data_IF_842123411324
#
_entry.id   IF_842123411324
#
_cell.length_a   1.000
_cell.length_b   1.000
_cell.length_c   1.000
_cell.angle_alpha   90.00
_cell.angle_beta   90.00
_cell.angle_gamma   90.00
#
_symmetry.space_group_name_H-M   'P 1'
#
loop_
_entity.id
_entity.type
_entity.pdbx_description
1 polymer ?
#
# COMPACT_ATOMS: atom_id res chain seq x y z
N UNK A 1 24.97 -17.27 -21.53
CA UNK A 1 25.40 -17.14 -20.59
C UNK A 1 24.21 -17.71 -19.22
N UNK A 2 24.21 -18.31 -18.70
CA UNK A 2 23.27 -18.86 -17.69
C UNK A 2 23.41 -17.44 -16.27
N UNK A 3 22.27 -16.83 -16.68
CA UNK A 3 22.63 -16.06 -15.12
C UNK A 3 22.19 -16.83 -14.35
N UNK A 4 22.99 -17.67 -13.53
CA UNK A 4 23.01 -18.02 -12.59
C UNK A 4 22.21 -16.82 -10.90
N UNK A 5 21.25 -16.75 -10.65
CA UNK A 5 20.38 -16.25 -9.97
C UNK A 5 20.89 -16.86 -8.67
N UNK A 6 21.77 -15.85 -7.64
CA UNK A 6 22.21 -16.75 -6.44
C UNK A 6 20.98 -17.39 -5.92
N UNK A 7 20.97 -18.67 -5.70
CA UNK A 7 20.13 -19.01 -4.67
C UNK A 7 19.67 -18.42 -3.56
N UNK A 8 18.27 -17.61 -3.63
CA UNK A 8 17.78 -17.27 -2.72
C UNK A 8 17.58 -17.70 -1.29
N UNK A 9 17.54 -17.54 -0.51
CA UNK A 9 17.42 -18.13 0.91
C UNK A 9 16.10 -19.35 0.89
N UNK A 10 15.33 -19.03 0.06
CA UNK A 10 13.89 -19.20 -0.13
C UNK A 10 13.50 -19.68 1.19
N UNK A 11 13.49 -18.24 1.80
CA UNK A 11 12.60 -17.66 2.75
C UNK A 11 11.30 -16.96 1.91
N UNK A 12 11.05 -16.32 0.58
CA UNK A 12 10.44 -15.58 0.08
C UNK A 12 8.98 -16.44 0.28
N UNK A 13 8.33 -17.57 0.09
CA UNK A 13 7.64 -18.08 0.34
C UNK A 13 6.96 -18.56 1.28
N UNK A 14 7.71 -18.45 2.32
CA UNK A 14 7.15 -18.91 3.49
C UNK A 14 6.74 -17.70 4.40
N UNK A 15 7.49 -16.51 4.40
CA UNK A 15 7.46 -15.23 4.41
C UNK A 15 6.03 -14.82 4.33
N UNK A 16 5.26 -14.93 2.70
CA UNK A 16 4.06 -14.89 2.16
C UNK A 16 3.10 -15.60 3.15
N UNK A 17 3.34 -16.89 3.08
CA UNK A 17 2.25 -17.74 3.42
C UNK A 17 2.04 -17.61 5.10
N UNK A 18 3.29 -16.76 5.83
CA UNK A 18 2.49 -16.25 6.98
C UNK A 18 1.98 -15.08 6.90
N UNK A 19 2.19 -13.72 6.38
CA UNK A 19 1.65 -12.42 5.60
C UNK A 19 0.25 -12.73 5.59
N UNK A 20 -0.17 -13.82 4.61
CA UNK A 20 -1.48 -14.16 4.23
C UNK A 20 -2.07 -15.01 4.80
N UNK A 21 -1.43 -16.35 6.26
CA UNK A 21 -2.21 -16.42 7.34
C UNK A 21 -2.56 -15.25 8.43
N UNK A 22 -2.14 -14.30 9.08
CA UNK A 22 -2.56 -13.82 9.48
C UNK A 22 -3.34 -12.42 9.27
N UNK A 23 -3.49 -11.94 7.91
CA UNK A 23 -4.35 -11.68 7.26
C UNK A 23 -5.82 -12.03 6.75
N UNK A 24 -5.84 -13.23 7.30
CA UNK A 24 -7.39 -13.87 7.03
C UNK A 24 -7.51 -14.86 5.84
N UNK A 25 -6.25 -14.31 4.74
CA UNK A 25 -6.29 -14.13 3.11
C UNK A 25 -5.60 -15.89 2.81
N UNK A 26 -6.05 -16.14 1.39
CA UNK A 26 -5.70 -17.18 1.04
C UNK A 26 -5.04 -17.13 -0.03
N UNK A 27 -3.96 -18.07 -0.09
CA UNK A 27 -2.62 -17.76 -1.31
C UNK A 27 -2.48 -19.14 -2.11
N UNK A 28 -2.87 -19.31 -3.02
CA UNK A 28 -2.63 -19.82 -4.32
C UNK A 28 -1.73 -19.79 -5.36
N UNK A 29 -1.03 -20.89 -6.02
CA UNK A 29 0.41 -21.00 -6.86
C UNK A 29 -0.09 -22.24 -7.72
N UNK A 30 0.05 -21.81 -8.69
CA UNK A 30 -0.23 -22.33 -9.92
C UNK A 30 1.17 -21.81 -10.95
N UNK A 31 2.04 -23.14 -11.17
CA UNK A 31 3.32 -23.13 -12.05
C UNK A 31 3.27 -23.98 -12.65
N UNK A 32 3.17 -23.78 -14.37
CA UNK A 32 3.43 -25.15 -15.19
C UNK A 32 4.84 -24.65 -16.19
N UNK A 33 5.51 -25.82 -16.16
CA UNK A 33 6.96 -25.92 -17.11
C UNK A 33 6.88 -25.05 -18.34
N UNK A 34 7.97 -24.07 -18.03
CA UNK A 34 8.13 -23.59 -20.08
C UNK A 34 6.55 -22.43 -20.14
N UNK A 35 5.90 -22.67 -18.88
CA UNK A 35 4.57 -21.52 -18.93
C UNK A 35 4.63 -20.14 -18.35
N UNK A 36 5.44 -20.57 -17.12
CA UNK A 36 5.68 -19.43 -16.00
C UNK A 36 4.82 -20.30 -14.37
N UNK A 37 4.45 -18.97 -13.69
CA UNK A 37 3.72 -19.14 -12.77
C UNK A 37 2.72 -18.31 -12.42
N UNK A 38 1.88 -18.50 -11.86
CA UNK A 38 0.77 -17.53 -11.37
C UNK A 38 0.79 -17.53 -10.32
N UNK A 39 0.47 -16.73 -9.26
CA UNK A 39 0.31 -16.69 -8.14
C UNK A 39 -1.05 -15.35 -7.54
N UNK A 40 -1.89 -16.20 -6.93
CA UNK A 40 -2.95 -15.27 -6.32
C UNK A 40 -3.44 -15.20 -5.01
N UNK A 41 -3.13 -13.85 -4.14
CA UNK A 41 -3.44 -13.83 -2.83
C UNK A 41 -4.88 -13.14 -2.85
N UNK A 42 -5.62 -13.53 -1.78
CA UNK A 42 -7.36 -13.08 -1.65
C UNK A 42 -7.18 -12.49 0.01
N UNK A 43 -7.57 -11.67 -0.01
CA UNK A 43 -8.06 -11.13 1.46
C UNK A 43 -9.53 -10.91 1.39
N UNK A 44 -10.25 -11.12 2.61
CA UNK A 44 -11.46 -11.43 3.57
C UNK A 44 -12.11 -9.76 2.64
N UNK A 45 -12.98 -9.70 2.53
CA UNK A 45 -13.45 -7.91 2.37
C UNK A 45 -13.55 -7.36 3.68
N UNK A 46 -13.47 -7.72 5.16
CA UNK A 46 -13.43 -6.94 6.10
C UNK A 46 -11.79 -5.98 6.17
N UNK A 47 -10.88 -6.73 5.34
CA UNK A 47 -9.29 -6.38 5.14
C UNK A 47 -9.69 -4.79 4.26
N UNK A 48 -11.13 -4.60 3.55
CA UNK A 48 -11.32 -3.77 2.57
C UNK A 48 -11.64 -2.30 3.62
N UNK A 49 -10.45 -1.34 3.39
CA UNK A 49 -11.01 -0.29 4.37
C UNK A 49 -11.77 0.87 3.75
N UNK A 50 -12.65 1.47 4.60
CA UNK A 50 -13.51 2.22 3.79
C UNK A 50 -13.05 4.07 3.39
N UNK A 51 -12.97 4.41 2.38
CA UNK A 51 -12.50 5.01 2.02
C UNK A 51 -12.77 6.59 3.42
N UNK A 52 -11.44 6.67 4.22
CA UNK A 52 -11.79 7.95 5.13
C UNK A 52 -11.66 9.37 4.62
N UNK A 53 -11.72 10.10 4.86
CA UNK A 53 -11.90 11.66 4.78
C UNK A 53 -10.55 12.05 4.54
N UNK A 54 -9.62 12.56 3.99
CA UNK A 54 -8.49 12.85 4.28
C UNK A 54 -8.24 13.83 5.74
N UNK A 55 -7.47 12.86 6.36
CA UNK A 55 -7.18 13.51 8.05
C UNK A 55 -7.00 15.69 7.87
N UNK A 56 -7.67 16.03 8.18
CA UNK A 56 -7.25 16.96 8.71
C UNK A 56 -6.68 17.38 9.52
N UNK A 57 -4.92 17.60 9.57
CA UNK A 57 -4.37 17.78 10.35
C UNK A 57 -4.76 19.16 11.35
N UNK A 58 -5.36 19.06 12.23
CA UNK A 58 -5.50 20.04 12.98
C UNK A 58 -4.68 20.63 13.81
N UNK A 59 -2.92 21.32 13.04
CA UNK A 59 -1.91 21.59 13.09
C UNK A 59 -1.00 22.14 11.97
N UNK A 60 -1.51 21.81 11.02
CA UNK A 60 -1.10 23.20 9.85
C UNK A 60 -1.83 23.98 10.23
N UNK A 61 -1.05 25.30 10.57
CA UNK A 61 -1.64 26.87 10.58
C UNK A 61 -1.97 26.94 9.03
N UNK A 62 -2.91 26.77 8.37
CA UNK A 62 -3.05 27.18 6.96
C UNK A 62 -2.88 28.58 6.98
N UNK A 63 -1.82 29.71 6.36
CA UNK A 63 -1.63 31.37 6.46
C UNK A 63 -2.68 31.61 5.91
N UNK A 64 -3.95 32.25 6.62
CA UNK A 64 -4.94 32.96 6.10
C UNK A 64 -3.90 33.95 5.07
N UNK A 65 -4.85 34.01 4.06
CA UNK A 65 -4.33 35.24 3.12
C UNK A 65 -4.55 36.43 3.64
N UNK A 66 -3.57 37.25 3.93
CA UNK A 66 -4.27 38.93 4.51
C UNK A 66 -5.16 39.28 2.98
N UNK A 67 -6.54 39.77 3.21
CA UNK A 67 -7.06 40.63 2.42
C UNK A 67 -6.55 42.07 2.50
N UNK A 68 -6.13 42.28 0.87
CA UNK A 68 -5.66 44.19 0.74
C UNK A 68 -6.75 44.58 1.06
N UNK A 69 -8.26 44.08 1.49
CA UNK A 69 -8.92 45.16 1.52
C UNK A 69 -8.65 45.37 3.04
N UNK A 70 -8.16 45.56 3.70
CA UNK A 70 -8.23 45.82 5.30
C UNK A 70 -7.29 47.06 5.16
N UNK A 71 -6.58 47.68 4.08
CA UNK A 71 -5.29 48.70 4.33
C UNK A 71 -6.20 50.52 3.17
N UNK A 72 -7.74 49.78 3.25
CA UNK A 72 -8.08 51.43 2.77
C UNK A 72 -8.87 52.40 4.14
N UNK A 73 -8.85 51.99 5.16
CA UNK A 73 -9.22 53.12 6.21
C UNK A 73 -8.06 53.36 7.15
N UNK A 74 -7.48 54.52 6.63
CA UNK A 74 -6.19 54.91 7.23
C UNK A 74 -5.58 55.74 6.50
N UNK A 75 -6.21 56.81 6.37
CA UNK A 75 -6.24 58.28 6.12
C UNK A 75 -7.46 59.14 5.24
#
# INVERSE_FOLDING_TARGET
>A
AIKSAEQGTGLGLPIVQALMHMHDGKFELRSKLREGTEVIATFPRTRVLEIMPPVQNAGASQPKPKSILSMRNSA
#
